data_IF_069388075437
#
_entry.id   IF_069388075437
#
_cell.length_a   1.000
_cell.length_b   1.000
_cell.length_c   1.000
_cell.angle_alpha   90.00
_cell.angle_beta   90.00
_cell.angle_gamma   90.00
#
_symmetry.space_group_name_H-M   'P 1'
#
loop_
_entity.id
_entity.type
_entity.pdbx_description
1 polymer ?
#
# COMPACT_ATOMS: atom_id res chain seq x y z
N UNK A 1 -36.51 -37.12 7.43
CA UNK A 1 -36.59 -35.79 7.96
C UNK A 1 -35.10 -35.31 8.11
N UNK A 2 -34.57 -34.61 6.73
CA UNK A 2 -33.08 -33.56 7.40
C UNK A 2 -33.27 -32.67 7.52
N UNK A 3 -32.69 -32.31 8.55
CA UNK A 3 -32.47 -31.25 9.84
C UNK A 3 -31.32 -30.38 8.93
N UNK A 4 -31.71 -29.83 8.07
CA UNK A 4 -30.67 -29.00 7.40
C UNK A 4 -29.85 -27.67 8.88
N UNK A 5 -29.22 -28.39 10.03
CA UNK A 5 -28.39 -27.10 10.66
C UNK A 5 -27.24 -26.69 9.99
N UNK A 6 -28.10 -25.83 9.75
CA UNK A 6 -26.95 -24.18 9.35
C UNK A 6 -25.49 -24.03 10.43
N UNK A 7 -24.20 -24.35 9.84
CA UNK A 7 -23.87 -24.15 11.39
C UNK A 7 -23.38 -22.72 11.99
N UNK A 8 -23.27 -22.49 12.83
CA UNK A 8 -22.90 -21.23 13.19
C UNK A 8 -21.92 -20.19 12.60
N UNK A 9 -20.47 -21.13 12.61
CA UNK A 9 -19.56 -20.19 11.91
C UNK A 9 -19.75 -20.09 10.74
N UNK A 10 -20.92 -20.90 9.99
CA UNK A 10 -21.73 -20.10 8.89
C UNK A 10 -22.33 -18.96 8.53
N UNK A 11 -23.20 -18.85 9.23
CA UNK A 11 -23.81 -17.95 9.62
C UNK A 11 -23.00 -16.54 10.24
N UNK A 12 -21.88 -16.64 10.63
CA UNK A 12 -21.03 -15.80 10.95
C UNK A 12 -19.89 -15.51 9.72
N UNK A 13 -19.71 -16.50 8.79
CA UNK A 13 -18.91 -16.21 7.29
C UNK A 13 -20.13 -15.50 6.71
N UNK A 14 -21.06 -16.01 6.79
CA UNK A 14 -22.22 -15.08 5.63
C UNK A 14 -22.49 -13.58 5.35
N UNK A 15 -22.25 -13.25 6.97
CA UNK A 15 -23.22 -12.27 7.93
C UNK A 15 -21.71 -11.26 7.39
N UNK A 16 -20.51 -11.44 7.54
CA UNK A 16 -19.17 -11.06 7.49
C UNK A 16 -19.56 -10.77 5.82
N UNK A 17 -19.70 -11.05 5.45
CA UNK A 17 -19.32 -11.58 3.82
C UNK A 17 -20.01 -10.14 2.95
N UNK A 18 -21.76 -10.22 4.20
CA UNK A 18 -22.73 -9.26 3.58
C UNK A 18 -22.29 -8.34 3.94
N UNK A 19 -21.82 -8.07 5.03
CA UNK A 19 -21.01 -6.47 5.23
C UNK A 19 -20.04 -6.02 4.18
N UNK A 20 -19.00 -6.81 4.13
CA UNK A 20 -18.01 -6.56 3.16
C UNK A 20 -18.30 -6.33 2.06
N UNK A 21 -19.79 -6.92 1.50
CA UNK A 21 -20.02 -6.38 -0.12
C UNK A 21 -20.94 -5.34 -0.19
N UNK A 22 -21.72 -5.07 1.24
CA UNK A 22 -22.40 -3.59 1.46
C UNK A 22 -21.48 -2.65 1.80
N UNK A 23 -20.23 -2.70 2.20
CA UNK A 23 -19.36 -1.74 2.32
C UNK A 23 -18.52 -1.59 0.78
N UNK A 24 -18.14 -2.44 0.07
CA UNK A 24 -17.66 -2.07 -1.59
C UNK A 24 -18.29 -1.27 -2.44
N UNK A 25 -20.08 -1.65 -1.55
CA UNK A 25 -21.00 -0.85 -2.51
C UNK A 25 -21.60 0.75 -2.00
N UNK A 26 -20.87 0.59 -1.16
CA UNK A 26 -20.99 2.00 0.08
C UNK A 26 -20.10 3.25 -0.69
N UNK A 27 -20.37 4.33 -1.03
CA UNK A 27 -19.89 5.36 -1.41
C UNK A 27 -18.97 6.04 -0.94
N UNK A 28 -18.57 5.45 0.37
CA UNK A 28 -17.25 5.52 1.98
C UNK A 28 -16.34 4.78 1.33
N UNK A 29 -16.29 3.42 0.21
CA UNK A 29 -15.22 2.68 0.10
C UNK A 29 -14.83 1.83 1.62
N UNK A 30 -14.06 0.75 1.50
CA UNK A 30 -13.76 -0.30 2.27
C UNK A 30 -12.40 0.29 3.25
N UNK A 31 -12.98 0.13 4.64
CA UNK A 31 -11.80 0.43 5.94
C UNK A 31 -10.62 -0.10 5.27
N UNK A 32 -9.45 0.29 6.25
CA UNK A 32 -8.28 -0.51 5.99
C UNK A 32 -8.23 -1.71 6.52
N UNK A 33 -8.85 -1.93 7.51
CA UNK A 33 -9.17 -2.72 8.43
C UNK A 33 -9.67 -4.22 7.44
N UNK A 34 -10.83 -3.49 6.60
CA UNK A 34 -11.63 -4.44 6.35
C UNK A 34 -10.60 -5.01 4.76
N UNK A 35 -9.68 -4.21 4.15
CA UNK A 35 -8.91 -3.95 2.98
C UNK A 35 -8.30 -4.93 3.23
N UNK A 36 -6.90 -4.95 4.37
CA UNK A 36 -6.30 -5.69 5.12
C UNK A 36 -6.90 -7.55 4.71
N UNK A 37 -7.57 -7.42 5.85
CA UNK A 37 -8.62 -8.41 5.99
C UNK A 37 -8.80 -9.52 4.16
N UNK A 38 -9.16 -8.50 3.53
CA UNK A 38 -9.42 -9.20 2.25
C UNK A 38 -8.71 -9.24 1.27
N UNK A 39 -7.42 -9.04 1.35
CA UNK A 39 -6.56 -9.59 0.60
C UNK A 39 -5.28 -10.12 1.15
N UNK A 40 -5.14 -10.25 2.68
CA UNK A 40 -4.25 -11.30 2.82
C UNK A 40 -4.56 -13.03 3.40
N UNK A 41 -3.60 -13.44 3.34
CA UNK A 41 -3.88 -14.82 4.19
C UNK A 41 -4.10 -14.71 5.67
N UNK A 42 -5.52 -15.39 5.93
CA UNK A 42 -6.25 -15.61 7.33
C UNK A 42 -5.12 -15.60 8.25
N UNK A 43 -4.98 -14.38 9.31
CA UNK A 43 -4.47 -14.80 10.59
C UNK A 43 -2.69 -14.41 10.02
N UNK A 44 -2.25 -14.04 8.99
CA UNK A 44 -0.59 -13.29 8.77
C UNK A 44 -0.67 -12.22 9.19
N UNK A 45 -1.38 -10.84 9.25
CA UNK A 45 -1.19 -9.99 9.54
C UNK A 45 -0.53 -9.37 10.93
N UNK A 46 0.41 -9.73 11.43
CA UNK A 46 1.24 -8.68 12.09
C UNK A 46 1.32 -6.73 12.13
N UNK A 47 0.54 -6.25 12.68
CA UNK A 47 1.09 -4.83 12.94
C UNK A 47 1.71 -4.13 13.19
N UNK A 48 2.49 -2.95 12.51
CA UNK A 48 3.62 -2.79 13.27
C UNK A 48 3.37 -1.13 13.24
N UNK A 49 4.19 -0.46 14.52
CA UNK A 49 4.33 0.90 14.32
C UNK A 49 2.96 1.61 14.89
N UNK A 50 2.14 0.36 16.31
CA UNK A 50 1.30 1.00 16.65
C UNK A 50 1.27 2.32 17.56
N UNK A 51 2.55 2.17 18.22
CA UNK A 51 2.79 3.17 20.01
C UNK A 51 3.28 4.57 18.88
N UNK A 52 2.82 4.88 17.33
CA UNK A 52 3.35 6.56 17.26
C UNK A 52 2.31 7.51 17.55
N UNK A 53 2.43 8.76 18.37
CA UNK A 53 1.98 9.27 18.93
C UNK A 53 1.14 10.49 17.98
N UNK A 54 0.19 11.00 18.51
CA UNK A 54 -0.56 12.19 17.75
C UNK A 54 0.49 13.13 18.34
N UNK A 55 0.44 14.47 17.73
CA UNK A 55 0.86 15.67 18.15
C UNK A 55 0.66 16.66 17.25
N UNK A 56 0.28 18.24 18.20
CA UNK A 56 0.07 19.33 17.16
C UNK A 56 1.14 20.02 16.99
N UNK A 57 1.88 20.22 16.44
CA UNK A 57 3.33 20.45 15.75
C UNK A 57 3.20 22.22 15.90
N UNK A 58 2.28 22.56 15.40
CA UNK A 58 1.58 24.26 15.43
C UNK A 58 0.42 24.79 16.25
N UNK A 59 -0.05 23.90 17.45
CA UNK A 59 -0.68 24.44 17.63
C UNK A 59 -1.89 24.66 17.22
N UNK A 60 -2.38 24.04 15.81
CA UNK A 60 -3.58 24.30 15.51
C UNK A 60 -4.58 24.72 16.18
N UNK A 61 -5.66 25.34 15.91
CA UNK A 61 -7.06 25.25 16.94
C UNK A 61 -7.90 23.83 16.38
N UNK A 62 -8.10 23.46 17.18
CA UNK A 62 -9.54 22.56 17.72
C UNK A 62 -8.88 20.97 16.77
N UNK A 63 -7.57 20.68 16.61
CA UNK A 63 -7.09 19.84 15.87
C UNK A 63 -7.06 18.22 17.17
N UNK A 64 -6.77 18.90 17.92
CA UNK A 64 -6.69 17.75 18.93
C UNK A 64 -8.39 17.08 19.21
N UNK A 65 -9.47 17.75 19.27
CA UNK A 65 -10.89 17.68 19.36
C UNK A 65 -11.38 17.08 18.18
N UNK A 66 -10.20 17.59 16.43
CA UNK A 66 -10.73 16.67 15.45
C UNK A 66 -10.11 15.24 15.61
N UNK A 67 -8.86 15.12 16.15
CA UNK A 67 -8.08 14.05 16.13
C UNK A 67 -9.38 13.06 17.08
N UNK A 68 -9.43 13.25 18.41
CA UNK A 68 -10.08 12.72 19.46
C UNK A 68 -11.47 11.80 18.31
N UNK A 69 -12.10 12.81 18.26
CA UNK A 69 -13.15 12.50 16.92
C UNK A 69 -13.13 11.69 16.35
N UNK A 70 -12.20 11.39 15.07
CA UNK A 70 -11.76 10.73 14.16
C UNK A 70 -11.01 8.93 14.93
N UNK A 71 -10.38 9.58 16.21
CA UNK A 71 -10.04 7.72 16.77
C UNK A 71 -11.40 7.27 17.06
N UNK A 72 -12.61 8.02 17.56
CA UNK A 72 -13.84 7.01 18.03
C UNK A 72 -14.47 6.88 16.93
N UNK A 73 -14.54 7.51 15.82
CA UNK A 73 -15.53 7.25 14.53
C UNK A 73 -15.02 5.79 13.58
N UNK A 74 -13.29 5.80 13.77
CA UNK A 74 -12.38 4.51 13.00
C UNK A 74 -12.10 3.54 13.98
N UNK A 75 -11.87 3.74 15.10
CA UNK A 75 -11.18 2.72 15.99
C UNK A 75 -9.67 2.73 15.34
N UNK A 76 -9.20 3.77 15.04
CA UNK A 76 -7.42 3.79 14.46
C UNK A 76 -6.97 5.15 15.06
N UNK A 77 -5.57 5.05 15.27
CA UNK A 77 -4.69 5.83 16.05
C UNK A 77 -4.30 7.01 15.15
N UNK A 78 -4.27 6.85 13.45
CA UNK A 78 -3.98 7.14 12.46
C UNK A 78 -4.76 6.79 11.04
N UNK A 79 -4.19 7.54 9.68
CA UNK A 79 -4.66 7.45 8.75
C UNK A 79 -4.22 6.06 7.89
N UNK A 80 -3.24 5.54 8.66
CA UNK A 80 -2.49 4.32 7.62
C UNK A 80 -2.24 3.66 8.84
N UNK A 81 -2.36 2.18 8.60
CA UNK A 81 -2.12 1.00 8.92
C UNK A 81 -1.14 0.10 8.36
N UNK A 82 0.07 -0.26 9.00
CA UNK A 82 1.25 -0.81 8.23
C UNK A 82 1.19 -1.88 9.42
N UNK A 83 1.91 -3.48 8.72
CA UNK A 83 2.37 -4.38 9.03
C UNK A 83 2.55 -5.07 8.35
N UNK A 84 3.33 -6.73 8.66
CA UNK A 84 3.88 -7.47 7.79
C UNK A 84 2.79 -8.63 7.47
N UNK A 85 2.26 -9.00 6.27
CA UNK A 85 1.38 -10.25 6.28
C UNK A 85 2.14 -11.09 5.33
N UNK A 86 0.91 -11.90 4.74
CA UNK A 86 1.00 -12.75 3.75
C UNK A 86 0.39 -12.82 2.31
N UNK A 87 0.17 -12.78 1.44
CA UNK A 87 -0.54 -13.15 0.02
C UNK A 87 -0.70 -14.09 -0.58
N UNK A 88 -1.37 -15.12 -0.61
CA UNK A 88 -1.29 -16.73 -1.07
C UNK A 88 0.69 -17.14 -0.84
N UNK A 89 0.88 -17.18 0.33
CA UNK A 89 1.70 -17.92 1.25
C UNK A 89 3.31 -17.29 1.35
N UNK A 90 3.14 -15.59 0.10
CA UNK A 90 3.94 -14.81 0.23
C UNK A 90 4.16 -13.49 0.94
N UNK A 91 5.42 -13.32 1.69
CA UNK A 91 5.53 -12.56 2.74
C UNK A 91 5.56 -11.05 1.94
N UNK A 92 4.94 -10.11 2.65
CA UNK A 92 5.55 -8.64 1.65
C UNK A 92 5.10 -7.62 3.16
N UNK A 93 5.25 -6.57 2.97
CA UNK A 93 5.08 -5.46 3.99
C UNK A 93 4.04 -5.07 3.33
N UNK A 94 3.31 -4.57 4.15
CA UNK A 94 1.92 -3.99 3.89
C UNK A 94 1.43 -2.40 4.36
N UNK A 95 0.99 -1.47 3.97
CA UNK A 95 0.60 -0.53 4.21
C UNK A 95 -0.60 -0.05 3.85
N UNK A 96 -1.27 0.27 4.45
CA UNK A 96 -3.16 1.06 3.95
C UNK A 96 -3.47 1.76 4.96
N UNK A 97 -3.84 2.94 3.96
CA UNK A 97 -4.25 4.42 4.33
C UNK A 97 -5.98 4.21 4.31
N UNK A 98 -6.74 4.97 5.41
CA UNK A 98 -8.13 5.28 5.09
C UNK A 98 -8.61 6.50 5.33
N UNK A 99 -9.53 7.20 4.01
CA UNK A 99 -10.02 8.15 4.16
C UNK A 99 -11.09 8.86 5.15
N UNK A 100 -11.50 7.85 5.85
CA UNK A 100 -11.82 8.05 6.78
C UNK A 100 -11.64 8.74 8.35
N UNK A 101 -10.59 8.50 8.48
CA UNK A 101 -9.64 9.47 9.15
C UNK A 101 -8.82 10.31 8.61
N UNK A 102 -9.45 11.98 8.53
CA UNK A 102 -8.84 13.38 8.22
C UNK A 102 -8.92 13.16 6.44
N UNK A 103 -9.74 12.58 5.49
CA UNK A 103 -10.14 11.76 4.03
C UNK A 103 -7.70 11.42 4.46
N UNK A 104 -7.72 10.80 4.86
CA UNK A 104 -6.26 10.00 4.81
C UNK A 104 -5.02 11.02 4.64
N UNK A 105 -5.82 12.61 5.23
CA UNK A 105 -3.98 13.34 4.56
C UNK A 105 -3.09 12.98 5.27
N UNK A 106 -1.97 13.15 4.79
CA UNK A 106 0.08 13.04 5.04
C UNK A 106 -0.09 13.50 6.28
N UNK A 107 0.14 13.86 7.47
CA UNK A 107 0.57 14.08 8.15
C UNK A 107 2.18 13.56 9.19
N UNK A 108 2.76 14.13 10.08
CA UNK A 108 4.07 13.89 10.51
C UNK A 108 3.90 12.07 10.93
N UNK A 109 2.80 11.87 11.71
CA UNK A 109 2.47 10.19 11.98
C UNK A 109 2.49 9.44 10.39
N UNK A 110 1.83 9.55 9.97
CA UNK A 110 1.22 9.13 8.31
C UNK A 110 2.30 8.87 7.57
N UNK A 111 3.67 10.18 7.13
CA UNK A 111 4.92 10.03 6.89
C UNK A 111 5.94 9.16 7.78
N UNK A 112 5.81 9.09 8.88
CA UNK A 112 6.53 8.36 9.66
C UNK A 112 6.29 6.87 9.41
N UNK A 113 5.35 6.31 9.61
CA UNK A 113 4.75 5.08 9.34
C UNK A 113 4.87 4.41 8.13
N UNK A 114 4.84 5.29 6.84
CA UNK A 114 5.36 4.67 6.01
C UNK A 114 6.69 4.82 5.60
N UNK A 115 7.24 5.69 6.00
CA UNK A 115 8.96 5.57 6.31
C UNK A 115 9.19 4.29 6.74
N UNK A 116 8.86 4.03 8.04
CA UNK A 116 9.11 2.86 8.58
C UNK A 116 8.59 1.44 7.97
N UNK A 117 7.15 1.21 7.13
CA UNK A 117 7.18 0.48 6.24
C UNK A 117 8.45 0.19 5.57
N UNK A 118 8.90 0.98 4.57
CA UNK A 118 9.50 1.09 3.46
C UNK A 118 10.87 0.61 4.21
N UNK A 119 11.44 1.38 5.22
CA UNK A 119 12.71 0.70 5.89
C UNK A 119 12.76 -0.92 6.60
N UNK A 120 11.41 -0.77 6.96
CA UNK A 120 10.78 -2.42 7.51
C UNK A 120 10.88 -3.62 6.07
N UNK A 121 10.86 -3.24 4.66
CA UNK A 121 10.49 -3.97 3.82
C UNK A 121 12.19 -4.08 3.72
N UNK A 122 13.02 -2.63 3.01
CA UNK A 122 14.16 -2.96 3.14
C UNK A 122 14.99 -3.91 3.51
N UNK A 123 14.97 -3.85 4.57
CA UNK A 123 15.84 -4.66 6.22
C UNK A 123 15.08 -6.12 5.77
N UNK A 124 14.62 -6.06 5.80
CA UNK A 124 13.56 -7.81 5.47
C UNK A 124 13.62 -8.26 4.29
N UNK A 125 14.49 -8.05 3.03
CA UNK A 125 14.07 -8.11 1.91
C UNK A 125 12.54 -8.54 1.38
N UNK A 126 11.55 -8.05 1.57
CA UNK A 126 10.36 -8.48 1.49
C UNK A 126 9.40 -7.12 0.43
N UNK A 127 8.48 -7.59 -0.47
CA UNK A 127 8.05 -6.71 -0.82
C UNK A 127 7.29 -5.41 -0.31
N UNK A 128 7.07 -4.38 -1.47
CA UNK A 128 6.19 -3.34 -0.15
C UNK A 128 4.88 -2.91 -0.74
N UNK A 129 4.03 -3.15 -0.90
CA UNK A 129 2.18 -2.60 -0.96
C UNK A 129 2.01 -1.86 -0.24
N UNK A 130 1.57 -0.50 -0.76
CA UNK A 130 1.04 0.47 -0.11
C UNK A 130 -0.55 0.43 -1.03
N UNK A 131 -1.91 0.56 -0.11
CA UNK A 131 -2.68 1.16 -0.67
C UNK A 131 -2.72 2.88 -0.53
N UNK A 132 -2.61 3.27 -1.16
CA UNK A 132 -2.57 4.77 -1.42
C UNK A 132 -4.52 5.17 -1.11
N UNK A 133 -4.86 6.25 -0.38
CA UNK A 133 -6.05 7.06 0.21
C UNK A 133 -5.68 8.36 1.04
N UNK A 134 -5.91 9.11 0.00
CA UNK A 134 -5.59 10.85 0.58
C UNK A 134 -6.07 12.26 -0.33
N UNK A 135 -6.91 13.46 0.66
CA UNK A 135 -7.08 14.46 0.39
C UNK A 135 -5.98 15.17 -0.13
N UNK A 136 -4.55 14.98 0.37
CA UNK A 136 -3.14 15.31 0.49
C UNK A 136 -2.49 15.57 1.52
N UNK A 137 -1.54 16.77 1.78
CA UNK A 137 -1.14 16.87 2.88
C UNK A 137 -2.23 17.78 3.90
N UNK A 138 -1.97 17.65 5.14
CA UNK A 138 -2.73 17.62 6.42
C UNK A 138 -2.22 18.92 6.92
N UNK A 139 -3.13 19.96 6.68
CA UNK A 139 -3.34 21.32 6.73
C UNK A 139 -2.66 21.98 8.06
N UNK A 140 -3.41 21.15 9.20
CA UNK A 140 -3.31 20.88 10.85
C UNK A 140 -1.47 20.95 10.90
N UNK A 141 -1.00 20.40 10.15
CA UNK A 141 0.40 20.20 10.44
C UNK A 141 1.22 21.15 9.68
N UNK A 142 0.64 21.73 8.79
CA UNK A 142 1.74 22.86 8.30
C UNK A 142 2.95 22.59 7.25
N UNK A 143 4.01 23.14 7.36
CA UNK A 143 5.34 23.01 6.95
C UNK A 143 5.38 21.21 7.50
N UNK A 144 5.23 20.73 8.47
CA UNK A 144 5.68 19.25 9.05
C UNK A 144 4.94 18.07 7.92
N UNK A 145 3.63 18.74 7.56
CA UNK A 145 3.10 17.99 6.64
C UNK A 145 3.79 17.90 5.22
N UNK A 146 4.11 18.53 4.81
CA UNK A 146 4.47 19.03 3.18
C UNK A 146 6.18 18.53 3.83
N UNK A 147 7.03 18.16 4.27
CA UNK A 147 8.30 17.44 4.53
C UNK A 147 8.11 16.24 4.80
N UNK A 148 6.84 15.39 5.16
CA UNK A 148 6.99 13.86 4.81
C UNK A 148 6.96 13.30 3.66
N UNK A 149 6.94 14.48 2.14
CA UNK A 149 6.73 14.32 0.83
C UNK A 149 7.88 13.65 0.47
N UNK A 150 9.28 14.79 0.84
CA UNK A 150 10.80 14.51 1.16
C UNK A 150 10.81 13.20 1.66
N UNK A 151 10.56 13.14 2.89
CA UNK A 151 11.17 11.99 3.69
C UNK A 151 10.52 10.66 3.05
N UNK A 152 9.45 10.48 3.03
CA UNK A 152 8.67 8.90 2.41
C UNK A 152 9.07 8.96 0.86
N UNK A 153 9.65 10.05 0.09
CA UNK A 153 10.62 9.60 -1.24
C UNK A 153 11.70 9.32 -1.00
N UNK A 154 12.76 9.97 -0.02
CA UNK A 154 14.08 9.55 0.23
C UNK A 154 13.92 7.82 0.55
N UNK A 155 12.82 7.73 1.14
CA UNK A 155 13.05 6.12 1.85
C UNK A 155 12.98 5.18 0.43
N UNK A 156 11.44 5.42 -0.19
CA UNK A 156 11.37 5.12 -1.15
C UNK A 156 12.35 4.73 -2.48
N UNK A 157 13.22 6.11 -2.48
CA UNK A 157 14.84 5.64 -3.49
C UNK A 157 15.68 4.91 -3.10
N UNK A 158 15.46 4.88 -1.34
CA UNK A 158 16.69 3.56 -1.02
C UNK A 158 16.31 2.69 -1.43
N UNK A 159 15.40 2.03 -0.81
CA UNK A 159 14.39 0.78 -0.92
C UNK A 159 14.64 0.28 -2.24
N UNK A 160 13.95 1.22 -3.47
CA UNK A 160 14.34 0.95 -4.73
C UNK A 160 15.81 0.72 -5.27
N UNK A 161 16.74 1.57 -4.68
CA UNK A 161 18.35 1.56 -5.05
C UNK A 161 18.70 -0.42 -4.42
N UNK A 162 18.32 -0.38 -3.35
CA UNK A 162 18.62 -1.76 -2.77
C UNK A 162 17.95 -3.00 -3.94
N UNK A 163 17.05 -2.53 -5.23
CA UNK A 163 16.61 -3.66 -5.66
C UNK A 163 14.89 -3.90 -4.72
N UNK A 164 14.27 -3.58 -4.17
CA UNK A 164 13.24 -3.77 -3.56
C UNK A 164 11.67 -3.64 -4.81
N UNK A 165 10.93 -4.27 -4.43
CA UNK A 165 9.78 -4.25 -5.07
C UNK A 165 8.77 -3.08 -4.60
N UNK A 166 8.11 -2.36 -5.23
CA UNK A 166 7.35 -1.55 -4.51
C UNK A 166 6.21 -1.61 -5.45
N UNK A 167 4.70 -1.71 -4.75
CA UNK A 167 3.72 -1.65 -5.50
C UNK A 167 2.74 -0.77 -4.79
N UNK A 168 1.94 0.03 -6.23
CA UNK A 168 1.38 1.51 -5.26
C UNK A 168 -0.87 0.26 -5.60
N UNK A 169 -1.19 0.93 -4.91
CA UNK A 169 -2.49 0.72 -5.10
C UNK A 169 -3.29 1.83 -4.96
N UNK A 170 -3.58 2.51 -5.97
CA UNK A 170 -4.36 3.89 -5.72
C UNK A 170 -5.88 3.91 -5.26
N UNK A 171 -6.25 4.61 -4.65
CA UNK A 171 -7.96 4.21 -4.21
C UNK A 171 -8.45 5.64 -4.27
N UNK A 172 -9.78 5.90 -4.14
CA UNK A 172 -10.85 6.93 -4.69
C UNK A 172 -10.93 7.74 -2.79
N UNK A 173 -10.25 8.99 -2.82
CA UNK A 173 -9.56 9.83 -3.97
C UNK A 173 -7.89 9.56 -3.12
N UNK A 174 -7.32 9.65 -4.56
CA UNK A 174 -5.39 9.50 -4.34
C UNK A 174 -4.77 11.31 -5.08
N UNK A 175 -4.90 11.98 -3.84
CA UNK A 175 -4.38 13.45 -4.26
C UNK A 175 -3.47 13.89 -3.59
N UNK A 176 -3.13 15.15 -4.16
CA UNK A 176 -2.13 16.35 -3.28
C UNK A 176 -0.81 15.63 -3.06
N UNK A 177 -0.28 16.32 -1.63
CA UNK A 177 1.06 15.59 -1.54
C UNK A 177 1.29 14.21 -1.62
N UNK A 178 0.07 13.06 -1.33
CA UNK A 178 0.38 11.94 -1.82
C UNK A 178 0.99 11.03 -3.02
N UNK A 179 -0.65 11.65 -3.68
CA UNK A 179 0.06 11.49 -5.46
C UNK A 179 1.53 12.07 -6.07
N UNK A 180 2.19 13.36 -5.04
CA UNK A 180 3.37 14.13 -5.51
C UNK A 180 4.42 13.56 -5.07
N UNK A 181 4.23 12.20 -4.09
CA UNK A 181 5.49 11.30 -3.37
C UNK A 181 5.23 9.83 -3.58
N UNK A 182 4.99 9.58 -2.10
CA UNK A 182 4.81 7.70 -2.65
C UNK A 182 4.28 7.02 -3.59
N UNK A 183 3.00 8.13 -3.87
CA UNK A 183 1.89 7.15 -4.46
C UNK A 183 2.25 6.75 -6.14
N UNK A 184 3.14 7.77 -6.97
CA UNK A 184 3.66 7.79 -7.98
C UNK A 184 5.17 7.24 -8.18
N UNK A 185 5.50 6.74 -7.09
CA UNK A 185 7.10 5.98 -7.01
C UNK A 185 7.23 4.59 -7.25
N UNK A 186 6.07 4.01 -7.61
CA UNK A 186 6.07 2.49 -7.27
C UNK A 186 6.62 2.27 -8.84
N UNK A 187 6.95 0.76 -8.28
CA UNK A 187 7.70 0.21 -9.37
C UNK A 187 6.05 -0.39 -10.38
N UNK A 188 5.33 -0.74 -10.03
CA UNK A 188 3.76 -1.01 -10.55
C UNK A 188 2.94 -0.55 -9.43
N UNK A 189 2.32 0.73 -10.44
CA UNK A 189 1.07 1.26 -10.18
C UNK A 189 -0.38 0.89 -10.81
N UNK A 190 -1.18 0.27 -9.51
CA UNK A 190 -2.37 -0.25 -9.74
C UNK A 190 -3.72 0.67 -9.39
N UNK A 191 -4.96 0.81 -9.88
CA UNK A 191 -6.07 1.25 -9.30
C UNK A 191 -7.30 0.86 -9.49
N UNK A 192 -7.74 1.70 -8.42
CA UNK A 192 -9.43 0.79 -8.23
C UNK A 192 -10.15 1.56 -9.12
N UNK A 193 -11.16 0.84 -9.89
CA UNK A 193 -12.10 1.57 -10.89
C UNK A 193 -12.63 2.82 -10.50
N UNK A 194 -12.69 3.89 -11.22
CA UNK A 194 -13.61 5.25 -11.10
C UNK A 194 -12.44 6.16 -10.23
N UNK A 195 -11.38 5.81 -9.70
CA UNK A 195 -10.72 6.10 -8.60
C UNK A 195 -10.26 7.69 -9.02
N UNK A 196 -10.26 8.91 -8.04
CA UNK A 196 -9.82 9.98 -8.38
C UNK A 196 -8.47 10.27 -8.00
N UNK A 197 -7.81 10.72 -8.70
CA UNK A 197 -5.98 10.25 -8.78
C UNK A 197 -5.44 11.94 -9.26
N UNK A 198 -4.73 12.52 -8.57
CA UNK A 198 -4.32 13.71 -8.95
C UNK A 198 -3.44 14.67 -7.89
N UNK A 199 -3.42 15.39 -8.58
CA UNK A 199 -2.34 16.29 -7.85
C UNK A 199 -3.42 17.67 -6.95
N UNK A 200 -4.05 18.45 -8.00
CA UNK A 200 -5.05 19.19 -7.03
C UNK A 200 -6.28 18.81 -7.92
N UNK A 201 -7.21 18.95 -6.34
CA UNK A 201 -8.38 18.31 -6.95
C UNK A 201 -9.28 19.48 -7.80
N UNK A 202 -10.36 18.85 -8.63
CA UNK A 202 -11.15 19.34 -9.84
C UNK A 202 -11.45 20.49 -9.30
N UNK A 203 -12.09 20.81 -8.13
CA UNK A 203 -12.53 22.71 -8.27
C UNK A 203 -11.48 23.44 -8.05
N UNK A 204 -10.48 23.04 -7.36
CA UNK A 204 -9.21 24.13 -7.10
C UNK A 204 -8.62 24.28 -8.78
N UNK A 205 -8.27 23.16 -9.48
CA UNK A 205 -8.15 23.40 -11.13
C UNK A 205 -8.90 24.20 -11.94
N UNK A 206 -10.56 23.90 -11.70
CA UNK A 206 -11.18 24.58 -12.45
C UNK A 206 -11.27 25.99 -11.87
N UNK A 207 -11.24 26.50 -10.88
CA UNK A 207 -11.03 27.84 -10.14
C UNK A 207 -9.92 28.82 -10.48
N UNK A 208 -8.63 28.08 -10.91
CA UNK A 208 -7.53 28.22 -11.15
C UNK A 208 -7.58 28.95 -12.95
N UNK A 209 -7.88 27.80 -13.73
CA UNK A 209 -8.35 27.99 -15.15
C UNK A 209 -9.09 28.77 -15.77
N UNK A 210 -10.04 29.33 -15.02
CA UNK A 210 -11.60 29.68 -15.35
C UNK A 210 -12.60 29.01 -16.26
N UNK A 211 -11.83 27.12 -16.59
CA UNK A 211 -12.49 26.45 -17.54
C UNK A 211 -13.28 25.05 -16.66
N UNK A 212 -14.46 24.57 -17.10
CA UNK A 212 -14.26 23.16 -17.00
C UNK A 212 -13.54 22.26 -17.16
N UNK A 213 -13.29 20.82 -16.45
CA UNK A 213 -12.52 19.94 -16.71
C UNK A 213 -13.13 18.76 -18.00
N UNK A 214 -12.50 18.65 -18.63
CA UNK A 214 -12.87 17.71 -19.56
C UNK A 214 -13.71 16.34 -18.67
N UNK A 215 -14.63 15.76 -19.28
CA UNK A 215 -15.42 14.30 -18.87
C UNK A 215 -14.15 13.52 -18.04
N UNK A 216 -14.66 12.69 -16.95
CA UNK A 216 -13.12 11.80 -17.40
C UNK A 216 -11.92 12.08 -16.68
N UNK A 217 -11.74 13.49 -16.23
CA UNK A 217 -10.51 13.83 -16.22
C UNK A 217 -9.79 13.72 -14.81
N UNK A 218 -8.88 13.01 -14.27
CA UNK A 218 -8.09 12.65 -13.11
C UNK A 218 -8.68 11.36 -12.58
N UNK A 219 -9.58 10.59 -13.32
CA UNK A 219 -10.06 8.92 -13.25
C UNK A 219 -9.31 8.12 -13.56
N UNK A 220 -9.24 6.83 -12.81
CA UNK A 220 -7.99 5.86 -13.34
C UNK A 220 -8.10 5.66 -14.56
N UNK A 221 -9.40 5.27 -15.34
CA UNK A 221 -9.68 5.55 -16.49
C UNK A 221 -8.50 5.66 -18.01
N UNK A 222 -8.91 7.32 -17.50
CA UNK A 222 -8.35 8.64 -18.06
C UNK A 222 -6.26 8.60 -17.78
N UNK A 223 -6.03 8.39 -16.46
CA UNK A 223 -4.80 8.11 -16.20
C UNK A 223 -4.30 6.66 -16.64
N UNK A 224 -4.68 5.58 -16.93
CA UNK A 224 -4.15 4.38 -17.39
C UNK A 224 -4.45 4.81 -19.25
N UNK A 225 -4.95 5.60 -19.77
CA UNK A 225 -4.99 5.98 -21.11
C UNK A 225 -3.56 7.00 -21.57
N UNK A 226 -2.89 7.86 -20.59
CA UNK A 226 -1.88 8.43 -20.48
C UNK A 226 -0.85 7.63 -20.24
N UNK A 227 -0.56 7.05 -19.76
CA UNK A 227 0.17 5.65 -19.33
C UNK A 227 0.84 6.38 -17.74
N UNK A 228 -0.25 7.07 -16.56
CA UNK A 228 0.22 7.07 -15.56
C UNK A 228 0.16 5.44 -14.47
N UNK A 229 -0.62 4.93 -14.69
CA UNK A 229 -0.97 3.70 -13.88
C UNK A 229 -0.76 1.98 -15.13
N UNK A 230 -0.16 1.27 -14.59
CA UNK A 230 -0.06 0.04 -15.44
C UNK A 230 -1.47 -0.53 -15.19
N UNK A 231 -2.21 -0.35 -14.32
CA UNK A 231 -3.31 -1.44 -14.15
C UNK A 231 -4.96 -0.90 -13.91
N UNK A 232 -5.87 -1.39 -14.12
CA UNK A 232 -7.62 -0.83 -13.07
C UNK A 232 -7.54 -2.21 -12.18
N UNK A 233 -7.74 -2.64 -11.56
CA UNK A 233 -7.90 -3.83 -10.66
C UNK A 233 -9.47 -3.50 -9.79
N UNK A 234 -10.34 -4.00 -9.99
CA UNK A 234 -11.46 -4.34 -9.15
C UNK A 234 -11.18 -5.09 -7.67
N UNK A 235 -11.86 -4.56 -6.62
CA UNK A 235 -11.12 -4.89 -5.26
C UNK A 235 -11.17 -6.29 -5.18
N UNK A 236 -12.26 -6.92 -5.96
CA UNK A 236 -12.17 -8.47 -5.84
C UNK A 236 -11.37 -8.85 -6.67
N UNK A 237 -10.86 -8.64 -7.46
CA UNK A 237 -8.92 -9.28 -8.04
C UNK A 237 -8.26 -8.54 -7.82
N UNK A 238 -8.23 -7.81 -6.82
CA UNK A 238 -6.79 -7.23 -6.69
C UNK A 238 -6.19 -8.05 -5.63
N UNK A 239 -6.43 -9.21 -4.86
CA UNK A 239 -5.53 -10.37 -4.16
C UNK A 239 -4.96 -11.45 -4.83
N UNK A 240 -5.85 -11.83 -6.16
CA UNK A 240 -4.90 -12.51 -7.29
C UNK A 240 -3.81 -11.76 -7.86
N UNK A 241 -4.53 -10.80 -8.69
CA UNK A 241 -3.48 -9.85 -9.09
C UNK A 241 -2.33 -9.71 -8.65
N UNK A 242 -2.33 -9.39 -7.15
CA UNK A 242 -1.35 -9.13 -6.26
C UNK A 242 -0.47 -10.37 -5.87
N UNK A 243 -1.27 -11.73 -5.88
CA UNK A 243 -0.08 -12.89 -5.38
C UNK A 243 0.33 -12.93 -7.46
N UNK A 244 -0.05 -12.87 -7.80
CA UNK A 244 0.17 -13.04 -9.40
C UNK A 244 1.68 -12.31 -9.09
N UNK A 245 1.47 -11.26 -9.72
CA UNK A 245 2.80 -9.82 -9.18
C UNK A 245 3.96 -10.58 -8.01
N UNK A 246 3.46 -10.95 -6.75
CA UNK A 246 4.72 -10.86 -6.25
C UNK A 246 5.31 -12.03 -6.30
N UNK A 247 4.45 -13.37 -6.60
CA UNK A 247 4.93 -14.42 -7.58
C UNK A 247 6.16 -14.22 -8.85
N UNK A 248 5.62 -13.59 -9.70
CA UNK A 248 6.64 -12.76 -10.58
C UNK A 248 7.92 -12.49 -10.45
N UNK A 249 7.98 -11.63 -8.94
CA UNK A 249 9.10 -10.85 -8.88
C UNK A 249 9.80 -11.69 -7.83
N UNK A 250 9.48 -12.74 -7.31
CA UNK A 250 10.18 -13.45 -6.48
C UNK A 250 11.16 -14.03 -6.57
N UNK A 251 12.44 -13.68 -6.00
CA UNK A 251 13.85 -14.73 -6.50
C UNK A 251 13.20 -16.01 -6.64
N UNK A 252 13.35 -16.76 -7.99
CA UNK A 252 13.33 -18.59 -8.12
C UNK A 252 14.50 -18.78 -7.68
N UNK A 253 14.23 -19.66 -6.48
CA UNK A 253 14.95 -20.32 -5.60
C UNK A 253 15.20 -21.72 -6.68
N UNK A 254 16.62 -20.93 -7.32
CA UNK A 254 17.02 -22.38 -7.99
C UNK A 254 16.94 -23.66 -7.06
N UNK A 255 16.34 -24.88 -7.49
CA UNK A 255 17.07 -26.32 -6.66
C UNK A 255 18.49 -26.34 -6.07
N UNK A 256 19.06 -26.40 -4.95
CA UNK A 256 20.48 -26.55 -4.79
C UNK A 256 21.21 -27.95 -5.39
N UNK A 257 20.14 -28.83 -5.71
CA UNK A 257 20.83 -29.92 -6.80
C UNK A 257 21.38 -29.44 -8.33
N UNK A 258 20.52 -28.03 -8.88
CA UNK A 258 20.54 -27.53 -10.27
C UNK A 258 21.92 -26.72 -10.00
N UNK A 259 21.95 -26.19 -8.63
CA UNK A 259 23.10 -24.98 -8.47
C UNK A 259 24.07 -25.93 -8.33
N UNK A 260 24.38 -27.11 -7.66
CA UNK A 260 25.58 -28.57 -7.42
C UNK A 260 25.69 -28.51 -8.18
N UNK A 261 25.22 -29.07 -9.69
CA UNK A 261 25.52 -29.15 -11.40
C UNK A 261 26.09 -28.58 -11.88
N UNK A 262 25.37 -27.19 -11.69
CA UNK A 262 26.32 -25.87 -12.67
C UNK A 262 27.73 -25.74 -11.88
N UNK A 263 27.85 -25.91 -10.78
CA UNK A 263 28.95 -25.49 -10.20
C UNK A 263 30.00 -26.56 -10.25
N UNK A 264 29.88 -27.98 -10.45
CA UNK A 264 30.89 -28.63 -10.24
C UNK A 264 31.16 -28.97 -12.27
N UNK A 265 30.11 -28.71 -12.82
CA UNK A 265 30.17 -28.35 -14.93
C UNK A 265 30.98 -27.16 -15.07
N UNK A 266 31.09 -26.27 -14.73
CA UNK A 266 31.65 -24.90 -14.72
C UNK A 266 33.23 -24.53 -14.18
N UNK A 267 33.29 -25.59 -13.02
CA UNK A 267 34.85 -25.21 -12.45
C UNK A 267 35.14 -23.82 -11.43
N UNK A 268 36.12 -23.57 -11.55
CA UNK A 268 36.66 -22.29 -10.87
C UNK A 268 36.18 -20.78 -11.22
N UNK A 269 35.95 -21.02 -12.91
CA UNK A 269 35.17 -19.95 -13.59
C UNK A 269 34.01 -19.21 -12.75
N UNK A 270 32.61 -20.02 -12.12
CA UNK A 270 31.63 -19.70 -12.03
C UNK A 270 31.56 -19.05 -10.61
N UNK A 271 32.49 -19.55 -9.58
CA UNK A 271 32.95 -19.11 -8.25
C UNK A 271 33.58 -17.77 -8.76
N UNK A 272 34.05 -17.59 -9.48
CA UNK A 272 34.35 -15.94 -9.93
C UNK A 272 33.56 -15.04 -10.23
N UNK A 273 32.57 -15.73 -11.35
CA UNK A 273 31.49 -14.77 -11.24
C UNK A 273 30.17 -14.61 -10.29
N UNK A 274 29.77 -15.69 -9.76
CA UNK A 274 29.17 -15.41 -8.28
C UNK A 274 29.53 -14.69 -6.96
N UNK A 275 31.34 -14.15 -7.16
CA UNK A 275 31.80 -13.42 -5.62
C UNK A 275 31.60 -12.03 -7.16
N UNK A 276 31.24 -11.81 -8.01
CA UNK A 276 31.46 -10.70 -8.95
C UNK A 276 30.18 -10.16 -9.05
N UNK A 277 28.93 -11.25 -8.90
CA UNK A 277 27.18 -10.70 -8.76
C UNK A 277 26.89 -10.44 -7.19
N UNK A 278 27.79 -9.82 -6.01
CA UNK A 278 27.19 -9.66 -4.84
C UNK A 278 25.97 -8.28 -4.95
N UNK A 279 25.35 -7.73 -6.13
CA UNK A 279 23.99 -7.36 -6.27
C UNK A 279 23.05 -8.01 -6.67
N UNK A 280 22.67 -9.29 -7.27
CA UNK A 280 22.24 -10.40 -7.48
C UNK A 280 21.47 -11.70 -6.26
N UNK A 281 20.38 -11.33 -5.36
CA UNK A 281 20.38 -12.51 -4.56
C UNK A 281 20.48 -13.40 -4.99
N UNK A 282 21.27 -14.02 -4.52
CA UNK A 282 21.09 -15.78 -4.41
C UNK A 282 21.64 -15.92 -2.72
N UNK A 283 20.61 -15.93 -2.49
CA UNK A 283 20.55 -16.76 -0.44
C UNK A 283 21.21 -18.11 -0.74
N UNK A 284 22.26 -18.26 -0.95
CA UNK A 284 22.82 -19.48 -0.40
C UNK A 284 23.00 -20.06 1.19
N UNK A 285 21.84 -20.53 1.74
CA UNK A 285 21.96 -21.39 2.86
C UNK A 285 22.66 -22.36 2.91
N UNK A 286 24.01 -22.32 3.13
CA UNK A 286 25.37 -23.42 3.53
C UNK A 286 24.70 -24.01 4.84
N UNK A 287 24.40 -25.07 5.24
CA UNK A 287 24.68 -25.44 6.38
C UNK A 287 26.20 -26.75 5.56
#
# INVERSE_FOLDING_TARGET
>A
MDSNKIHPLNIIKNIRQRRFVREINADEGLSAKNRIYYIIDKGSFIETNKKQKFSNPIEFPEYEEKYKKAVNNTNMNEAVITGIASIDGIKCVLAVMDKRFFMASMGRVVGEKITAAVELADRKKLPLIIYCASGGARMQEGIFSLMQMAKTSAAIEKFSSNGGLYIAVLTNPTTGGVTASFASLADITLAEPKALIGFAGPRVIEQTIGKKLPEGFQTAEYLKEHGFIDEIVPIKEQREVLAKLLRLHMPKTVPVEKVKHIVNATGNSAKKLLRLNKKTYIQLKVK
#
